data_IF_888899104118
#
_entry.id   IF_888899104118
#
_cell.length_a   1.000
_cell.length_b   1.000
_cell.length_c   1.000
_cell.angle_alpha   90.00
_cell.angle_beta   90.00
_cell.angle_gamma   90.00
#
_symmetry.space_group_name_H-M   'P 1'
#
loop_
_entity.id
_entity.type
_entity.pdbx_description
1 polymer ?
#
# COMPACT_ATOMS: atom_id res chain seq x y z
N UNK A 1 -21.89 17.49 -4.50
CA UNK A 1 -21.06 16.93 -4.85
C UNK A 1 -19.90 16.74 -3.36
N UNK A 2 -19.75 15.83 -2.56
CA UNK A 2 -18.39 15.64 -1.95
C UNK A 2 -17.49 14.26 -2.54
N UNK A 3 -16.49 15.29 -3.01
CA UNK A 3 -15.70 14.10 -4.27
C UNK A 3 -14.44 13.95 -2.77
N UNK A 4 -14.42 12.96 -2.19
CA UNK A 4 -13.72 12.74 -1.10
C UNK A 4 -12.04 12.46 -1.99
N UNK A 5 -11.31 13.13 -2.36
CA UNK A 5 -10.40 13.43 -2.98
C UNK A 5 -8.80 12.60 -1.69
N UNK A 6 -9.42 11.97 -1.83
CA UNK A 6 -7.98 11.29 -0.87
C UNK A 6 -6.42 12.16 -1.13
N UNK A 7 -5.96 11.81 -0.08
CA UNK A 7 -4.41 12.19 -0.13
C UNK A 7 -4.09 11.61 -1.28
N UNK A 8 -2.86 12.45 -1.71
CA UNK A 8 -1.84 12.43 -3.01
C UNK A 8 -0.49 11.77 -2.87
N UNK A 9 0.38 11.33 -3.58
CA UNK A 9 1.93 11.30 -3.22
C UNK A 9 2.39 12.51 -3.66
N UNK A 10 3.13 13.63 -3.14
CA UNK A 10 3.94 14.74 -3.44
C UNK A 10 4.93 14.71 -4.07
N UNK A 11 5.39 13.35 -4.57
CA UNK A 11 6.36 13.24 -5.31
C UNK A 11 5.92 12.76 -7.02
N UNK A 12 5.25 11.94 -7.15
CA UNK A 12 4.61 11.61 -8.86
C UNK A 12 3.31 11.60 -8.61
N UNK A 13 2.25 12.75 -7.70
CA UNK A 13 0.99 13.10 -7.53
C UNK A 13 0.05 12.05 -7.76
N UNK A 14 0.23 10.67 -7.73
CA UNK A 14 -0.30 9.65 -7.73
C UNK A 14 -1.28 9.44 -6.75
N UNK A 15 -2.39 8.97 -6.63
CA UNK A 15 -3.37 8.63 -5.38
C UNK A 15 -2.64 7.44 -4.76
N UNK A 16 -2.73 7.46 -3.41
CA UNK A 16 -2.39 6.53 -2.06
C UNK A 16 -3.24 5.76 -2.63
N UNK A 17 -3.15 4.53 -2.35
CA UNK A 17 -4.08 2.96 -1.91
C UNK A 17 -3.82 2.42 -0.70
N UNK A 18 -5.25 2.37 0.23
CA UNK A 18 -5.00 1.99 1.48
C UNK A 18 -4.63 0.21 1.46
N UNK A 19 -3.84 -0.11 2.35
CA UNK A 19 -3.85 -1.12 2.79
C UNK A 19 -3.75 -1.24 4.16
N UNK A 20 -3.74 -3.18 4.26
CA UNK A 20 -4.16 -3.26 6.07
C UNK A 20 -2.78 -3.80 6.54
N UNK A 21 -2.46 -3.07 7.75
CA UNK A 21 -1.15 -3.48 8.33
C UNK A 21 -1.46 -5.28 9.39
N UNK A 22 -0.47 -5.64 9.70
CA UNK A 22 -0.50 -6.88 10.90
C UNK A 22 -1.20 -6.28 11.60
N UNK A 23 -1.61 -7.47 12.67
CA UNK A 23 -2.54 -7.36 13.64
C UNK A 23 -2.00 -7.08 15.14
N UNK A 24 -0.63 -6.37 15.01
CA UNK A 24 0.16 -6.06 16.22
C UNK A 24 1.07 -4.57 16.01
N UNK A 25 0.73 -4.13 14.54
CA UNK A 25 1.45 -2.45 14.97
C UNK A 25 1.52 -2.13 15.76
N UNK A 26 0.67 -1.90 16.65
CA UNK A 26 0.17 -0.58 18.07
C UNK A 26 -0.48 0.58 17.58
N UNK A 27 -0.77 0.54 15.77
CA UNK A 27 -1.69 1.79 15.32
C UNK A 27 -2.68 1.95 15.67
N UNK A 28 -3.39 3.53 15.80
CA UNK A 28 -5.01 3.18 16.86
C UNK A 28 -5.68 2.95 15.18
N UNK A 29 -5.30 2.81 13.91
CA UNK A 29 -6.00 2.41 12.74
C UNK A 29 -5.22 1.71 12.17
N UNK A 30 -6.36 0.71 11.61
CA UNK A 30 -5.96 -0.97 11.13
C UNK A 30 -5.42 -0.89 9.43
N UNK A 31 -5.55 0.16 8.43
CA UNK A 31 -4.95 0.89 7.41
C UNK A 31 -4.41 1.81 7.28
N UNK A 32 -3.33 2.04 6.50
CA UNK A 32 -2.43 3.18 6.60
C UNK A 32 -2.68 3.36 4.75
N UNK A 33 -2.31 4.66 4.04
CA UNK A 33 -2.12 4.64 2.69
C UNK A 33 -0.84 4.93 2.55
N UNK A 34 -0.55 4.05 0.73
CA UNK A 34 0.82 4.27 0.68
C UNK A 34 0.92 4.58 -0.49
N UNK A 35 2.04 4.71 -1.24
CA UNK A 35 2.22 4.88 -2.76
C UNK A 35 2.80 3.87 -3.39
N UNK A 36 1.79 3.12 -3.99
CA UNK A 36 2.29 1.92 -4.59
C UNK A 36 2.86 2.24 -6.28
N UNK A 37 3.15 3.14 -6.70
CA UNK A 37 3.64 3.92 -7.82
C UNK A 37 5.25 3.00 -8.12
N UNK A 38 5.55 2.37 -9.46
CA UNK A 38 7.02 1.89 -9.15
C UNK A 38 7.59 3.05 -10.01
N UNK A 39 7.11 3.84 -10.49
CA UNK A 39 7.65 5.40 -11.14
C UNK A 39 8.19 6.49 -10.55
N UNK A 40 7.67 6.26 -9.25
CA UNK A 40 8.14 6.96 -8.25
C UNK A 40 9.29 7.50 -8.06
N UNK A 41 9.80 8.95 -8.08
CA UNK A 41 11.36 8.95 -8.20
C UNK A 41 11.61 8.95 -6.73
N UNK A 42 10.83 8.86 -5.48
CA UNK A 42 11.38 8.42 -4.03
C UNK A 42 11.70 7.07 -4.08
N UNK A 43 10.41 6.53 -4.55
CA UNK A 43 10.99 4.80 -4.47
C UNK A 43 12.08 4.42 -5.56
N UNK A 44 12.16 4.76 -6.12
CA UNK A 44 13.61 4.40 -7.42
C UNK A 44 14.47 4.70 -6.89
N UNK A 45 14.79 6.10 -5.82
CA UNK A 45 16.48 7.04 -5.64
C UNK A 45 16.47 5.89 -3.84
N UNK A 46 14.93 4.88 -3.42
CA UNK A 46 15.25 4.39 -2.53
C UNK A 46 16.31 3.24 -2.24
N UNK A 47 15.97 2.43 -3.84
CA UNK A 47 16.59 1.23 -4.09
C UNK A 47 18.23 1.50 -4.38
N UNK A 48 18.45 2.48 -5.06
CA UNK A 48 19.65 3.08 -5.03
C UNK A 48 20.42 3.15 -3.72
N UNK A 49 20.00 4.31 -2.94
CA UNK A 49 20.31 4.33 -1.86
C UNK A 49 20.53 3.24 -0.42
N UNK A 50 19.70 2.19 -0.21
CA UNK A 50 19.56 0.82 0.01
C UNK A 50 20.75 0.08 -0.34
N UNK A 51 20.72 -0.38 -1.65
CA UNK A 51 21.58 -1.05 -2.36
C UNK A 51 23.17 -0.30 -2.04
N UNK A 52 23.70 1.01 -2.27
CA UNK A 52 24.69 1.05 -1.89
C UNK A 52 24.98 1.28 -0.50
N UNK A 53 24.17 1.61 0.48
CA UNK A 53 24.93 1.57 1.44
C UNK A 53 25.13 1.05 2.83
N UNK A 54 23.36 -0.35 2.27
CA UNK A 54 23.81 -1.36 2.91
C UNK A 54 24.00 -2.48 2.70
N UNK A 55 24.06 -2.65 1.00
CA UNK A 55 23.75 -3.54 0.19
C UNK A 55 22.77 -4.73 -0.09
N UNK A 56 21.30 -4.33 0.81
CA UNK A 56 20.24 -4.66 0.72
C UNK A 56 19.87 -4.62 -0.33
N UNK A 57 18.50 -5.23 -0.87
CA UNK A 57 17.25 -5.49 -1.69
C UNK A 57 16.09 -4.56 -1.10
N UNK A 58 16.00 -3.82 -0.70
CA UNK A 58 15.02 -3.22 0.02
C UNK A 58 15.08 -1.22 -0.27
N UNK A 59 13.53 -0.69 -0.17
CA UNK A 59 13.37 0.89 -0.76
C UNK A 59 12.71 1.29 0.06
N UNK A 60 11.96 2.87 0.01
CA UNK A 60 11.03 3.30 0.76
C UNK A 60 9.94 3.77 0.25
N UNK A 61 8.53 3.81 0.66
CA UNK A 61 7.41 4.16 -0.14
C UNK A 61 7.04 5.17 0.80
N UNK A 62 6.59 6.45 0.23
CA UNK A 62 6.09 7.34 0.74
C UNK A 62 4.69 7.04 1.47
N UNK A 63 4.10 6.56 2.52
CA UNK A 63 3.02 6.43 3.34
C UNK A 63 2.39 7.75 4.32
N UNK A 64 1.21 7.74 4.62
CA UNK A 64 0.84 8.66 5.10
C UNK A 64 -0.81 8.14 5.78
N UNK A 65 -0.70 8.53 7.36
CA UNK A 65 -1.61 8.51 8.42
C UNK A 65 -2.66 8.70 7.95
N UNK A 66 -4.23 8.48 7.69
CA UNK A 66 -5.34 8.67 7.20
C UNK A 66 -6.28 9.48 8.73
N UNK A 67 -5.47 9.05 9.46
CA UNK A 67 -6.26 9.72 10.82
C UNK A 67 -5.40 10.98 11.30
N UNK A 68 -3.80 10.76 11.75
CA UNK A 68 -3.31 11.97 11.62
C UNK A 68 -2.96 13.18 10.98
N UNK A 69 -2.78 12.58 9.08
CA UNK A 69 -1.94 12.98 7.98
C UNK A 69 -0.61 13.48 8.29
N UNK A 70 -0.14 12.11 9.00
CA UNK A 70 0.87 12.18 9.16
C UNK A 70 1.65 11.24 7.93
N UNK A 71 2.86 11.76 6.99
CA UNK A 71 3.46 11.56 6.19
C UNK A 71 4.23 10.34 7.31
N UNK A 72 5.15 9.35 6.43
CA UNK A 72 6.37 8.59 7.41
C UNK A 72 7.04 7.46 5.94
N UNK A 73 8.29 7.37 6.04
CA UNK A 73 8.52 6.57 5.01
C UNK A 73 8.37 4.72 5.63
N UNK A 74 7.74 3.73 4.57
CA UNK A 74 7.92 2.75 4.66
C UNK A 74 8.53 1.55 4.19
N UNK A 75 9.33 0.80 4.76
CA UNK A 75 10.58 0.08 4.30
C UNK A 75 9.96 -1.04 3.73
N UNK A 76 10.15 -1.42 2.51
CA UNK A 76 10.01 -2.54 1.43
C UNK A 76 10.89 -3.16 0.87
N UNK A 77 10.70 -4.98 1.11
CA UNK A 77 11.68 -5.75 0.90
C UNK A 77 11.49 -6.30 -0.42
N UNK A 78 10.84 -5.31 -1.34
CA UNK A 78 10.29 -5.58 -2.84
C UNK A 78 9.80 -4.91 -3.65
N UNK A 79 9.28 -4.73 -4.92
CA UNK A 79 8.31 -3.67 -5.67
C UNK A 79 7.36 -4.23 -4.81
N UNK A 80 6.85 -5.57 -5.26
CA UNK A 80 5.30 -6.01 -4.94
C UNK A 80 5.10 -6.40 -3.21
N UNK A 81 6.12 -6.79 -2.28
CA UNK A 81 5.90 -5.67 -0.95
C UNK A 81 4.63 -5.25 -0.37
N UNK A 82 3.70 -5.71 0.41
CA UNK A 82 2.62 -5.19 0.78
C UNK A 82 1.67 -5.08 -0.14
N UNK A 83 1.29 -5.18 -1.69
CA UNK A 83 0.86 -5.56 -2.32
C UNK A 83 -0.09 -5.80 -2.38
N UNK A 84 0.03 -7.76 -2.02
CA UNK A 84 -0.76 -8.13 -1.22
C UNK A 84 -2.09 -8.36 -0.60
N UNK A 85 -1.91 -6.75 0.49
CA UNK A 85 -2.62 -6.40 1.47
C UNK A 85 -3.23 -5.32 1.21
N UNK A 86 -3.00 -4.59 0.27
CA UNK A 86 -4.11 -3.18 -0.49
C UNK A 86 -5.07 -3.93 -0.99
N UNK A 87 -5.85 -2.81 -0.35
CA UNK A 87 -7.34 -2.82 -0.30
C UNK A 87 -7.93 -1.80 -1.29
N UNK A 88 -8.76 -2.87 -2.03
CA UNK A 88 -9.14 -2.02 -3.64
C UNK A 88 -9.90 -1.20 -3.01
N UNK A 89 -9.70 0.02 -3.51
CA UNK A 89 -10.57 1.34 -2.83
C UNK A 89 -12.44 1.32 -3.64
N UNK A 90 -12.73 0.26 -4.80
CA UNK A 90 -13.60 0.04 -5.01
C UNK A 90 -14.52 -1.25 -4.90
N UNK A 91 -14.15 -2.00 -3.39
CA UNK A 91 -15.31 -3.05 -2.89
C UNK A 91 -16.72 -2.14 -2.37
N UNK A 92 -17.48 -2.55 -3.41
CA UNK A 92 -18.51 -2.45 -3.53
C UNK A 92 -19.00 -3.49 -3.04
N UNK A 93 -19.65 -4.32 -1.92
CA UNK A 93 -20.30 -5.24 -1.25
C UNK A 93 -21.16 -5.21 -2.47
N UNK A 94 -20.93 -6.16 -3.13
CA UNK A 94 -22.40 -7.00 -3.59
C UNK A 94 -22.07 -9.03 -4.08
N UNK A 95 -22.34 -9.76 -3.26
CA UNK A 95 -22.99 -11.16 -3.48
C UNK A 95 -21.72 -11.93 -4.13
N UNK A 96 -21.20 -12.87 -3.25
CA UNK A 96 -22.13 -14.99 -3.07
C UNK A 96 -21.89 -15.72 -4.15
N UNK A 97 -21.57 -16.59 -5.00
CA UNK A 97 -22.27 -17.85 -4.63
C UNK A 97 -20.91 -18.77 -5.18
N UNK A 98 -21.10 -19.71 -4.11
CA UNK A 98 -19.46 -20.46 -4.46
C UNK A 98 -20.41 -22.11 -5.56
N UNK A 99 -20.01 -22.66 -6.72
CA UNK A 99 -20.31 -23.46 -7.30
C UNK A 99 -19.49 -25.05 -6.46
N UNK A 100 -19.78 -25.33 -5.24
CA UNK A 100 -19.65 -26.82 -5.12
C UNK A 100 -20.15 -27.28 -6.23
N UNK A 101 -19.52 -27.91 -7.20
CA UNK A 101 -19.93 -29.22 -7.86
C UNK A 101 -18.90 -30.63 -7.31
N UNK A 102 -19.35 -30.75 -6.75
CA UNK A 102 -19.29 -32.37 -6.68
C UNK A 102 -19.29 -33.35 -7.46
N UNK A 103 -18.72 -33.60 -8.53
CA UNK A 103 -18.46 -34.75 -9.13
C UNK A 103 -17.92 -36.09 -8.90
N UNK A 104 -19.17 -36.86 -8.44
CA UNK A 104 -19.05 -38.27 -7.58
C UNK A 104 -17.96 -39.38 -9.14
N UNK A 105 -17.32 -40.21 -8.31
CA UNK A 105 -17.21 -41.59 -9.20
C UNK A 105 -17.14 -42.63 -7.93
#
# INVERSE_FOLDING_TARGET
MTQEQGPVCPHCNENLQPFELPDNTGWETGFQLACFNDECPYFVRGWEHMQEKYAVKASYRYRVDPTSGKASPLAVWSTDAIKDRILDANVSADSDDTPDDGSSS
#
